data_IF_330985550929
#
_entry.id   IF_330985550929
#
_cell.length_a   1.000
_cell.length_b   1.000
_cell.length_c   1.000
_cell.angle_alpha   90.00
_cell.angle_beta   90.00
_cell.angle_gamma   90.00
#
_symmetry.space_group_name_H-M   'P 1'
#
loop_
_entity.id
_entity.type
_entity.pdbx_description
1 polymer ?
#
# COMPACT_ATOMS: atom_id res chain seq x y z
N UNK A 1 -5.68 -7.57 15.94
CA UNK A 1 -5.33 -8.36 14.74
C UNK A 1 -5.06 -7.47 13.66
N UNK A 2 -5.86 -7.09 13.18
CA UNK A 2 -5.83 -5.37 12.03
C UNK A 2 -5.14 -3.98 12.39
N UNK A 3 -5.16 -3.83 13.58
CA UNK A 3 -4.48 -2.88 14.51
C UNK A 3 -2.97 -2.92 14.24
N UNK A 4 -2.48 -4.16 14.63
CA UNK A 4 -0.99 -4.46 15.11
C UNK A 4 -0.36 -4.40 13.32
N UNK A 5 -1.20 -4.97 12.50
CA UNK A 5 -0.72 -4.99 11.37
C UNK A 5 -0.53 -3.63 10.01
N UNK A 6 -1.56 -2.70 11.14
CA UNK A 6 -1.52 -1.42 10.39
C UNK A 6 -0.55 -0.74 10.96
N UNK A 7 0.28 -0.51 12.48
CA UNK A 7 1.02 -0.20 13.27
C UNK A 7 2.38 -1.07 12.53
N UNK A 8 2.70 -2.27 12.33
CA UNK A 8 3.52 -3.45 11.79
C UNK A 8 3.99 -2.46 10.50
N UNK A 9 2.95 -2.22 9.27
CA UNK A 9 3.25 -1.77 7.98
C UNK A 9 4.29 -0.54 7.85
N UNK A 10 3.96 0.11 9.14
CA UNK A 10 4.37 1.94 8.96
C UNK A 10 3.21 2.53 8.70
N UNK A 11 3.13 3.28 9.74
CA UNK A 11 1.56 4.34 10.29
C UNK A 11 2.38 5.41 9.20
N UNK A 12 3.11 5.85 8.72
CA UNK A 12 2.95 6.51 7.60
C UNK A 12 2.37 6.43 6.04
N UNK A 13 2.84 5.39 5.50
CA UNK A 13 2.58 4.46 4.24
C UNK A 13 1.01 3.83 4.39
N UNK A 14 0.84 3.45 5.56
CA UNK A 14 -0.40 2.97 5.51
C UNK A 14 -1.63 4.08 6.10
N UNK A 15 -1.38 5.36 6.54
CA UNK A 15 -2.05 6.11 6.82
C UNK A 15 -2.34 6.71 5.34
N UNK A 16 -0.89 7.43 4.69
CA UNK A 16 -1.28 7.64 3.24
C UNK A 16 -2.40 6.73 2.09
N UNK A 17 -2.12 5.50 2.06
CA UNK A 17 -3.05 4.35 1.43
C UNK A 17 -3.99 4.40 1.85
N UNK A 18 -5.09 5.00 3.14
CA UNK A 18 -6.10 4.74 3.98
C UNK A 18 -6.71 6.04 3.47
N UNK A 19 -5.92 7.66 3.54
CA UNK A 19 -6.41 8.29 2.54
C UNK A 19 -6.65 8.36 0.97
N UNK A 20 -5.99 7.75 0.13
CA UNK A 20 -5.92 7.34 -1.03
C UNK A 20 -7.11 6.40 -0.83
N UNK A 21 -7.47 5.36 -0.30
CA UNK A 21 -8.58 4.90 -0.57
C UNK A 21 -10.07 5.42 -0.27
N UNK A 22 -10.14 6.59 1.26
CA UNK A 22 -11.23 7.19 1.16
C UNK A 22 -11.13 8.65 -0.40
N UNK A 23 -9.96 8.97 -0.59
CA UNK A 23 -10.75 9.61 -1.97
C UNK A 23 -11.00 9.17 -3.26
N UNK A 24 -10.58 7.70 -3.40
CA UNK A 24 -11.51 6.77 -4.74
C UNK A 24 -12.38 6.86 -4.35
N UNK A 25 -13.30 6.30 -2.86
CA UNK A 25 -14.67 6.44 -2.66
C UNK A 25 -14.99 7.58 -2.78
N UNK A 26 -14.61 8.89 -2.70
CA UNK A 26 -15.27 10.37 -2.92
C UNK A 26 -15.39 10.15 -4.79
N UNK A 27 -14.18 9.67 -5.03
CA UNK A 27 -14.29 9.92 -6.63
C UNK A 27 -15.12 8.78 -7.34
N UNK A 28 -15.26 8.09 -6.93
CA UNK A 28 -16.52 7.13 -7.54
C UNK A 28 -17.73 7.64 -7.40
N UNK A 29 -17.95 8.54 -6.72
CA UNK A 29 -19.35 9.05 -6.42
C UNK A 29 -19.36 10.63 -7.09
N UNK A 30 -18.36 11.06 -7.57
CA UNK A 30 -18.33 12.74 -7.94
C UNK A 30 -17.91 12.87 -9.50
N UNK A 31 -16.52 11.91 -9.74
CA UNK A 31 -15.83 12.02 -10.46
C UNK A 31 -15.82 10.38 -11.07
N UNK A 32 -15.78 9.83 -11.75
CA UNK A 32 -15.86 7.85 -12.06
C UNK A 32 -14.55 7.65 -12.94
N UNK A 33 -14.29 9.12 -13.67
CA UNK A 33 -13.09 8.83 -14.53
C UNK A 33 -11.74 8.98 -13.45
N UNK A 34 -11.96 9.46 -12.54
CA UNK A 34 -10.46 9.51 -11.57
C UNK A 34 -10.18 8.65 -10.88
N UNK A 35 -11.47 7.45 -10.77
CA UNK A 35 -11.31 6.51 -9.94
C UNK A 35 -10.02 5.57 -10.41
N UNK A 36 -9.64 5.46 -11.56
CA UNK A 36 -8.35 4.37 -12.42
C UNK A 36 -7.17 5.19 -12.07
N UNK A 37 -7.26 6.47 -12.10
CA UNK A 37 -5.93 7.30 -11.51
C UNK A 37 -5.60 7.19 -10.25
N UNK A 38 -6.36 7.42 -9.18
CA UNK A 38 -6.50 7.04 -7.43
C UNK A 38 -5.93 6.02 -7.35
N UNK A 39 -6.27 5.34 -8.06
CA UNK A 39 -6.12 3.40 -7.81
C UNK A 39 -4.33 3.12 -8.02
N UNK A 40 -4.12 3.73 -9.28
CA UNK A 40 -2.75 3.80 -9.48
C UNK A 40 -2.07 4.22 -8.92
N UNK A 41 -2.26 5.65 -8.26
CA UNK A 41 -1.26 6.41 -6.94
C UNK A 41 -1.03 5.32 -6.25
N UNK A 42 -2.48 4.93 -6.07
CA UNK A 42 -2.34 3.58 -4.48
C UNK A 42 -1.45 2.45 -4.47
N UNK A 43 -1.50 2.25 -5.79
CA UNK A 43 -0.71 1.48 -5.84
C UNK A 43 1.08 1.77 -6.27
N UNK A 44 1.13 2.78 -6.74
CA UNK A 44 2.60 3.65 -6.96
C UNK A 44 3.36 3.67 -5.32
N UNK A 45 2.49 4.62 -4.34
CA UNK A 45 2.45 4.63 -3.25
C UNK A 45 2.94 2.90 -2.73
N UNK A 46 2.46 2.31 -2.55
CA UNK A 46 2.89 0.88 -2.29
C UNK A 46 3.49 0.25 -2.21
N UNK A 47 4.46 0.77 -3.26
CA UNK A 47 5.69 0.14 -4.17
C UNK A 47 6.70 0.94 -3.42
N UNK A 48 6.25 2.44 -3.27
CA UNK A 48 7.45 3.52 -2.58
C UNK A 48 7.89 3.08 -1.34
N UNK A 49 6.60 2.69 -0.88
CA UNK A 49 6.82 2.38 0.88
C UNK A 49 7.37 0.91 1.51
N UNK A 50 7.40 -0.14 0.12
CA UNK A 50 8.14 -1.18 0.19
C UNK A 50 9.43 -1.30 -0.29
N UNK A 51 9.64 -0.40 -1.38
CA UNK A 51 10.92 0.29 -1.48
C UNK A 51 11.70 0.57 -0.44
N UNK A 52 11.02 1.18 0.62
CA UNK A 52 11.49 1.93 1.43
C UNK A 52 12.07 1.15 2.67
N UNK A 53 11.08 -0.29 3.03
CA UNK A 53 11.31 -1.21 4.30
C UNK A 53 12.55 -2.05 3.70
N UNK A 54 12.55 -2.09 2.35
CA UNK A 54 13.56 -3.02 1.74
C UNK A 54 14.82 -2.04 2.22
N UNK A 55 14.75 -0.64 1.89
CA UNK A 55 16.09 -0.43 1.49
C UNK A 55 16.39 -0.11 3.51
N UNK A 56 15.70 0.01 4.44
CA UNK A 56 15.73 -0.15 5.62
C UNK A 56 16.26 -0.96 6.29
N UNK A 57 15.69 -2.57 5.69
CA UNK A 57 16.47 -3.97 6.14
C UNK A 57 17.93 -3.64 5.89
N UNK A 58 18.30 -3.39 4.36
CA UNK A 58 19.29 -3.61 4.14
C UNK A 58 20.45 -2.45 4.62
N UNK A 59 19.70 -1.43 5.54
CA UNK A 59 20.70 -0.50 6.18
C UNK A 59 21.33 -0.96 7.55
N UNK A 60 20.16 -1.40 8.45
CA UNK A 60 19.96 -2.63 9.28
C UNK A 60 21.00 -3.67 9.11
N UNK A 61 20.87 -4.52 8.09
CA UNK A 61 22.30 -5.63 8.07
C UNK A 61 23.43 -4.81 8.09
N UNK A 62 23.72 -3.59 7.15
CA UNK A 62 24.89 -3.12 6.99
C UNK A 62 25.74 -2.71 8.34
N UNK A 63 24.86 -1.70 9.22
CA UNK A 63 25.11 -1.39 10.37
C UNK A 63 25.28 -2.18 11.43
N UNK A 64 24.46 -3.31 11.88
CA UNK A 64 24.40 -4.13 13.15
C UNK A 64 25.53 -5.49 12.49
N UNK A 65 25.93 -5.88 11.18
CA UNK A 65 26.36 -6.75 11.15
C UNK A 65 25.71 -7.91 11.38
N UNK A 66 25.75 -8.69 12.76
CA UNK A 66 24.85 -9.99 12.81
C UNK A 66 23.82 -9.93 13.45
N UNK A 67 22.63 -10.01 12.82
CA UNK A 67 21.37 -10.11 13.34
C UNK A 67 20.77 -11.88 12.70
N UNK A 68 19.67 -11.84 13.67
CA UNK A 68 18.87 -13.22 13.52
C UNK A 68 18.23 -12.79 12.57
N UNK A 69 18.53 -14.14 11.61
CA UNK A 69 17.29 -14.04 10.34
C UNK A 69 16.06 -13.62 10.68
N UNK A 70 15.51 -14.35 11.87
CA UNK A 70 13.81 -13.70 12.68
C UNK A 70 13.47 -12.58 12.72
N UNK A 71 14.51 -11.29 12.63
CA UNK A 71 14.40 -10.21 12.48
C UNK A 71 14.53 -9.68 11.08
N UNK A 72 14.86 -10.27 10.45
CA UNK A 72 15.48 -9.77 8.77
C UNK A 72 13.56 -10.52 8.02
N UNK A 73 13.59 -11.50 8.51
CA UNK A 73 12.17 -12.58 7.92
C UNK A 73 10.69 -11.52 8.27
N UNK A 74 11.27 -10.78 9.80
CA UNK A 74 10.07 -10.13 10.87
C UNK A 74 9.51 -8.79 9.43
N UNK A 75 10.74 -8.07 9.49
CA UNK A 75 10.99 -6.67 8.72
C UNK A 75 10.57 -6.95 6.91
N UNK A 76 10.72 -7.93 6.38
CA UNK A 76 10.33 -8.52 4.99
C UNK A 76 9.19 -8.53 5.31
N UNK A 77 8.60 -9.28 5.87
CA UNK A 77 6.82 -9.73 6.22
C UNK A 77 6.34 -8.51 6.05
N UNK A 78 6.62 -7.51 7.06
CA UNK A 78 5.98 -6.20 7.04
C UNK A 78 6.29 -5.40 6.03
N UNK A 79 7.15 -5.03 5.42
CA UNK A 79 7.34 -4.33 4.18
C UNK A 79 6.53 -5.17 3.08
N UNK A 80 6.11 -6.28 2.94
CA UNK A 80 5.60 -6.97 1.72
C UNK A 80 3.97 -6.59 2.18
N UNK A 81 3.55 -6.36 3.26
CA UNK A 81 1.99 -6.10 3.31
C UNK A 81 1.46 -4.20 2.85
N UNK A 82 2.83 -3.59 2.54
CA UNK A 82 2.55 -1.88 2.20
C UNK A 82 1.59 -2.36 0.69
N UNK A 83 2.51 -2.72 -0.18
CA UNK A 83 2.21 -3.49 -1.44
C UNK A 83 0.95 -4.38 -1.68
N UNK A 84 0.27 -5.00 -0.70
CA UNK A 84 -0.88 -5.72 -0.81
C UNK A 84 -1.59 -4.65 -0.59
N UNK A 85 -2.10 -3.83 0.42
CA UNK A 85 -2.95 -2.67 0.44
C UNK A 85 -2.87 -1.76 -0.50
N UNK A 86 -2.02 -1.35 -1.03
CA UNK A 86 -2.16 -0.58 -1.96
C UNK A 86 -2.57 -1.23 -3.64
N UNK A 87 -2.24 -2.97 -3.75
CA UNK A 87 -2.92 -3.75 -4.61
C UNK A 87 -4.40 -3.93 -4.45
N UNK A 88 -4.74 -3.93 -3.22
CA UNK A 88 -6.57 -4.14 -3.06
C UNK A 88 -7.15 -2.79 -3.55
N UNK A 89 -6.68 -1.83 -2.92
CA UNK A 89 -6.80 -0.36 -3.55
C UNK A 89 -7.21 -0.27 -5.28
N UNK A 90 -6.12 -0.46 -5.64
CA UNK A 90 -6.10 -0.86 -7.31
C UNK A 90 -7.42 -1.61 -7.66
N UNK A 91 -7.16 -2.84 -7.34
CA UNK A 91 -8.57 -3.68 -7.89
C UNK A 91 -9.29 -3.16 -7.15
N UNK A 92 -9.59 -2.88 -6.16
CA UNK A 92 -11.18 -1.68 -6.03
C UNK A 92 -11.39 -0.85 -6.62
N UNK A 93 -10.59 -0.29 -7.41
CA UNK A 93 -10.60 1.14 -8.34
C UNK A 93 -11.01 0.38 -9.50
N UNK A 94 -10.24 -0.50 -9.97
CA UNK A 94 -10.78 -1.23 -11.44
C UNK A 94 -12.27 -1.78 -11.42
N UNK A 95 -12.47 -2.09 -10.29
CA UNK A 95 -13.80 -2.66 -10.32
C UNK A 95 -14.84 -1.91 -10.17
N UNK A 96 -14.47 -0.28 -9.53
CA UNK A 96 -15.60 0.56 -9.63
C UNK A 96 -15.46 1.22 -10.98
N UNK A 97 -14.61 1.05 -11.63
CA UNK A 97 -14.29 1.69 -12.51
C UNK A 97 -15.47 0.49 -13.66
N UNK A 98 -15.23 -0.42 -13.62
CA UNK A 98 -16.03 -2.22 -14.39
C UNK A 98 -17.79 -1.15 -14.49
N UNK A 99 -18.05 -1.09 -13.34
CA UNK A 99 -19.11 -1.02 -13.03
C UNK A 99 -19.87 0.34 -13.25
N UNK A 100 -19.30 1.71 -13.46
CA UNK A 100 -19.44 2.99 -13.41
C UNK A 100 -18.91 3.07 -14.97
N UNK A 101 -18.50 2.05 -16.09
CA UNK A 101 -18.54 2.05 -17.58
C UNK A 101 -19.78 2.10 -17.86
N UNK A 102 -20.77 3.22 -18.87
CA UNK A 102 -21.69 3.29 -19.39
C UNK A 102 -22.15 1.92 -19.71
N UNK A 103 -23.22 0.81 -19.77
CA UNK A 103 -23.50 0.16 -20.44
C UNK A 103 -23.94 0.56 -21.69
N UNK A 104 -22.96 1.30 -22.74
CA UNK A 104 -23.57 1.29 -24.25
C UNK A 104 -24.67 0.07 -24.97
#
# INVERSE_FOLDING_TARGET
MIRSLFIEGGVFGMTLLTVEFILLILAAWKAPAWVKEIGIIALMTGLMWTLHGLYQINDVISQAGDISMGVIAGGLRITLISIQYGGLIYIVSLIMRIIQKPRI
#
